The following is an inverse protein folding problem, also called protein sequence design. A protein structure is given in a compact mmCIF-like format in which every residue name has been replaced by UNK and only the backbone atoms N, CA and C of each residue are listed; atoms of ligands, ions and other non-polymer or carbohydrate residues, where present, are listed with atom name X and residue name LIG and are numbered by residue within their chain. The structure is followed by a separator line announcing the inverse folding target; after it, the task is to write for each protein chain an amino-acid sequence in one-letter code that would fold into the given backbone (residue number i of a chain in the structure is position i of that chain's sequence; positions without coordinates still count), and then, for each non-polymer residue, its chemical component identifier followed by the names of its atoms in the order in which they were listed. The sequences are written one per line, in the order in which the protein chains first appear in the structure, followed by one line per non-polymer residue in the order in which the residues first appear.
data_IF_149592799073
#
_entry.id   IF_149592799073
#
_cell.length_a   1.000
_cell.length_b   1.000
_cell.length_c   1.000
_cell.angle_alpha   90.00
_cell.angle_beta   90.00
_cell.angle_gamma   90.00
#
_symmetry.space_group_name_H-M   'P 1'
#
loop_
_entity.id
_entity.type
_entity.pdbx_description
1 polymer ?
#
# COMPACT_ATOMS: atom_id res chain seq x y z
N UNK A 1 14.13 -33.41 -72.90
CA UNK A 1 14.02 -31.64 -72.41
C UNK A 1 13.68 -31.34 -71.60
N UNK A 2 14.26 -30.28 -70.90
CA UNK A 2 13.96 -29.67 -69.52
C UNK A 2 12.34 -28.92 -69.64
N UNK A 3 12.06 -29.24 -68.16
CA UNK A 3 12.06 -27.58 -67.51
C UNK A 3 11.88 -27.79 -66.16
N UNK A 4 12.37 -26.94 -65.67
CA UNK A 4 12.82 -26.79 -63.68
C UNK A 4 10.88 -26.41 -63.35
N UNK A 5 10.81 -27.04 -62.60
CA UNK A 5 10.37 -26.22 -61.48
C UNK A 5 10.43 -26.01 -59.92
N UNK A 6 10.78 -25.10 -59.60
CA UNK A 6 11.51 -24.76 -58.24
C UNK A 6 10.76 -24.90 -56.91
N UNK A 7 11.20 -25.75 -55.82
CA UNK A 7 10.70 -25.80 -54.72
C UNK A 7 10.35 -24.13 -54.06
N UNK A 8 9.51 -23.94 -53.04
CA UNK A 8 8.96 -22.71 -52.89
C UNK A 8 8.40 -23.37 -51.33
N UNK A 9 9.40 -23.93 -50.54
CA UNK A 9 8.55 -23.60 -49.28
C UNK A 9 8.92 -22.66 -48.32
N UNK A 10 7.10 -21.64 -48.49
CA UNK A 10 7.27 -20.77 -47.80
C UNK A 10 7.40 -21.32 -46.48
N UNK A 11 8.39 -20.64 -45.87
CA UNK A 11 8.64 -21.19 -43.78
C UNK A 11 7.30 -20.28 -43.34
N UNK A 12 6.57 -20.61 -43.14
CA UNK A 12 5.19 -19.75 -42.36
C UNK A 12 6.25 -19.48 -40.58
N UNK A 13 6.87 -18.62 -41.13
CA UNK A 13 7.71 -18.02 -39.91
C UNK A 13 6.43 -17.78 -38.41
N UNK A 14 6.84 -18.75 -37.16
CA UNK A 14 6.40 -18.21 -36.02
C UNK A 14 5.88 -16.54 -35.92
N UNK A 15 4.44 -16.55 -35.86
CA UNK A 15 4.23 -15.45 -35.46
C UNK A 15 3.87 -15.90 -33.89
N UNK A 16 5.26 -15.14 -33.62
CA UNK A 16 5.47 -14.66 -32.02
C UNK A 16 4.06 -13.68 -31.69
N UNK A 17 3.01 -14.26 -31.37
CA UNK A 17 2.50 -12.89 -30.66
C UNK A 17 3.79 -11.60 -30.13
N UNK A 18 3.54 -11.05 -30.56
CA UNK A 18 3.91 -9.77 -30.04
C UNK A 18 3.20 -9.40 -28.88
N UNK A 19 3.79 -10.11 -27.86
CA UNK A 19 3.39 -9.54 -26.38
C UNK A 19 4.27 -8.52 -25.95
N UNK A 20 3.71 -7.11 -27.15
CA UNK A 20 3.91 -5.47 -26.43
C UNK A 20 3.56 -5.72 -25.40
N UNK A 21 4.15 -5.86 -24.12
CA UNK A 21 4.68 -5.23 -23.16
C UNK A 21 4.06 -3.77 -23.27
N UNK A 22 2.83 -3.78 -22.95
CA UNK A 22 2.33 -2.37 -23.12
C UNK A 22 3.03 -2.12 -21.27
N UNK A 23 3.76 -1.36 -21.74
CA UNK A 23 4.79 -0.69 -20.51
C UNK A 23 3.94 0.15 -20.18
N UNK A 24 3.39 0.00 -19.00
CA UNK A 24 2.27 0.05 -18.21
C UNK A 24 3.01 1.19 -17.43
N UNK A 25 3.79 1.48 -17.55
CA UNK A 25 4.53 2.59 -17.02
C UNK A 25 3.44 4.08 -17.55
N UNK A 26 2.08 3.93 -16.91
CA UNK A 26 0.96 4.90 -16.97
C UNK A 26 1.65 5.29 -15.55
N UNK A 27 2.29 6.53 -15.25
CA UNK A 27 2.46 7.01 -14.34
C UNK A 27 1.35 6.79 -13.56
N UNK A 28 1.34 5.98 -12.09
CA UNK A 28 0.44 6.19 -11.45
C UNK A 28 -0.32 7.26 -10.93
N UNK A 29 -1.56 7.68 -10.91
CA UNK A 29 -2.16 8.81 -10.74
C UNK A 29 -2.13 8.98 -9.08
N UNK A 30 -1.39 9.98 -8.49
CA UNK A 30 -1.48 10.27 -7.23
C UNK A 30 -3.27 10.64 -6.65
N UNK A 31 -3.69 9.80 -5.71
CA UNK A 31 -4.94 9.93 -5.09
C UNK A 31 -4.97 11.10 -3.94
N UNK A 32 -5.65 12.11 -4.04
CA UNK A 32 -6.03 12.60 -2.18
C UNK A 32 -6.56 11.15 -1.49
N UNK A 33 -6.16 11.28 -0.16
CA UNK A 33 -7.35 10.60 0.88
C UNK A 33 -8.65 10.84 1.22
N UNK A 34 -9.38 11.84 0.05
CA UNK A 34 -10.39 12.04 -0.13
C UNK A 34 -11.02 11.53 -1.10
N UNK A 35 -10.28 11.65 -2.65
CA UNK A 35 -10.38 10.60 -3.41
C UNK A 35 -10.48 9.32 -3.25
N UNK A 36 -9.73 8.63 -2.13
CA UNK A 36 -9.85 7.46 -2.27
C UNK A 36 -11.41 6.90 -1.39
N UNK A 37 -11.59 7.51 -0.31
CA UNK A 37 -12.66 7.67 0.23
C UNK A 37 -14.34 7.18 -0.36
N UNK A 38 -13.97 7.50 -1.61
CA UNK A 38 -15.17 8.19 -2.42
C UNK A 38 -15.62 6.61 -2.98
N UNK A 39 -16.85 5.56 -2.44
CA UNK A 39 -16.80 4.84 -2.71
C UNK A 39 -17.97 5.49 -4.04
N UNK A 40 -18.58 4.62 -5.64
CA UNK A 40 -17.71 3.32 -5.91
C UNK A 40 -16.76 3.17 -6.91
N UNK A 41 -16.00 4.23 -6.79
CA UNK A 41 -14.71 4.84 -7.65
C UNK A 41 -13.78 3.93 -7.18
N UNK A 42 -13.31 3.83 -5.77
CA UNK A 42 -12.45 2.95 -5.44
C UNK A 42 -12.55 1.04 -5.43
N UNK A 43 -13.65 0.41 -5.70
CA UNK A 43 -13.97 -1.09 -5.58
C UNK A 43 -13.08 -1.61 -7.33
N UNK A 44 -13.03 -0.70 -8.02
CA UNK A 44 -12.24 -0.88 -9.32
C UNK A 44 -10.58 -1.16 -8.66
N UNK A 45 -9.89 -0.54 -7.82
CA UNK A 45 -9.01 -0.12 -7.34
C UNK A 45 -8.23 -1.20 -6.26
N UNK A 46 -9.20 -2.21 -5.83
CA UNK A 46 -9.08 -2.95 -4.54
C UNK A 46 -8.15 -4.00 -5.60
N UNK A 47 -6.69 -4.64 -4.88
CA UNK A 47 -5.79 -5.34 -4.90
C UNK A 47 -4.92 -4.38 -5.74
N UNK A 48 -4.87 -3.63 -6.60
CA UNK A 48 -3.88 -2.50 -6.92
C UNK A 48 -3.23 -1.68 -6.27
N UNK A 49 -1.92 -1.80 -6.78
CA UNK A 49 -1.04 -0.45 -6.02
C UNK A 49 -1.66 0.98 -6.54
N UNK A 50 -1.37 1.77 -5.00
CA UNK A 50 -2.14 3.21 -5.17
C UNK A 50 -1.32 4.10 -4.69
N UNK A 51 -0.92 5.35 -5.37
CA UNK A 51 -0.32 6.15 -4.39
C UNK A 51 -1.30 6.92 -3.75
N UNK A 52 -1.23 7.57 -2.65
CA UNK A 52 -1.77 8.22 -1.59
C UNK A 52 -1.44 9.53 -1.25
N UNK A 53 -2.04 10.36 -1.15
CA UNK A 53 -1.29 11.68 -0.48
C UNK A 53 -2.65 12.54 0.51
N UNK A 54 -1.76 12.31 1.77
CA UNK A 54 -2.58 13.32 2.42
C UNK A 54 -1.86 14.14 3.82
N UNK A 55 -2.34 14.11 5.26
CA UNK A 55 -1.80 14.60 6.23
C UNK A 55 -1.76 13.83 7.30
N UNK A 56 -0.58 13.38 7.82
CA UNK A 56 -0.50 12.41 9.37
C UNK A 56 -1.57 13.19 10.12
N UNK A 57 -2.47 12.18 10.33
CA UNK A 57 -3.20 12.53 12.02
C UNK A 57 -2.39 11.62 13.23
N UNK A 58 -2.18 10.53 13.03
CA UNK A 58 -1.88 9.77 14.03
C UNK A 58 -0.63 8.64 13.25
N UNK A 59 0.56 8.27 14.18
CA UNK A 59 1.32 7.30 14.11
C UNK A 59 1.48 6.16 15.10
N UNK A 60 1.06 4.96 15.04
CA UNK A 60 0.45 4.39 16.09
C UNK A 60 1.80 3.69 16.36
N UNK A 61 1.54 2.75 17.46
CA UNK A 61 2.52 2.49 18.02
C UNK A 61 3.05 1.21 17.41
N UNK A 62 3.86 0.71 17.86
CA UNK A 62 4.51 -0.34 16.86
C UNK A 62 3.98 -1.76 17.69
N UNK A 63 3.31 -2.27 16.99
CA UNK A 63 2.26 -3.77 16.47
C UNK A 63 3.41 -4.68 16.61
N UNK A 64 3.25 -5.60 16.93
CA UNK A 64 3.75 -6.92 17.53
C UNK A 64 2.97 -7.54 16.69
N UNK A 65 3.42 -8.65 15.54
CA UNK A 65 2.56 -10.05 15.16
C UNK A 65 4.02 -11.09 14.87
N UNK A 66 3.07 -11.83 15.64
CA UNK A 66 3.96 -12.90 16.14
C UNK A 66 3.43 -14.19 15.02
N UNK A 67 4.71 -14.61 14.74
CA UNK A 67 4.46 -15.64 13.28
C UNK A 67 5.75 -16.96 13.69
N UNK A 68 4.96 -17.58 14.56
CA UNK A 68 6.08 -18.63 15.00
C UNK A 68 6.62 -18.13 16.54
N UNK A 69 8.11 -18.55 15.91
CA UNK A 69 9.20 -18.00 16.79
C UNK A 69 10.07 -16.43 16.15
N UNK A 70 9.20 -15.77 15.20
CA UNK A 70 9.19 -14.50 14.59
C UNK A 70 8.48 -13.34 14.92
N UNK A 71 8.90 -12.38 15.68
CA UNK A 71 8.11 -10.90 15.89
C UNK A 71 8.45 -10.37 14.68
N UNK A 72 7.02 -9.78 13.91
CA UNK A 72 6.51 -8.88 12.98
C UNK A 72 6.70 -7.36 13.97
N UNK A 73 7.82 -6.44 13.39
CA UNK A 73 7.06 -5.06 14.18
C UNK A 73 6.14 -4.36 12.87
N UNK A 74 5.26 -3.82 13.14
CA UNK A 74 4.30 -3.10 11.97
C UNK A 74 4.04 -1.31 12.99
N UNK A 75 4.32 -0.63 12.31
CA UNK A 75 3.78 0.75 12.50
C UNK A 75 2.45 1.11 11.60
N UNK A 76 1.88 1.83 12.13
CA UNK A 76 0.32 2.06 11.17
C UNK A 76 0.27 3.58 11.00
N UNK A 77 0.85 3.90 10.02
CA UNK A 77 0.62 5.62 9.79
C UNK A 77 -0.88 5.84 9.67
N UNK A 78 -1.73 6.69 9.77
CA UNK A 78 -3.46 7.03 9.42
C UNK A 78 -2.94 8.62 9.21
N UNK A 79 -3.57 8.37 7.67
CA UNK A 79 -3.37 9.57 6.81
C UNK A 79 -5.11 10.46 6.83
N UNK A 80 -4.80 11.58 7.01
CA UNK A 80 -6.75 12.15 6.88
C UNK A 80 -6.24 13.01 5.17
N UNK A 81 -7.35 13.82 4.87
CA UNK A 81 -7.61 14.78 3.75
C UNK A 81 -6.98 15.93 4.41
N UNK A 82 -6.07 16.79 4.01
CA UNK A 82 -4.91 18.24 3.82
C UNK A 82 -6.23 19.60 3.97
N UNK A 83 -7.59 19.36 3.99
CA UNK A 83 -8.50 19.76 4.84
C UNK A 83 -9.83 18.99 5.19
N UNK A 84 -10.08 19.44 6.18
CA UNK A 84 -11.42 19.32 6.66
C UNK A 84 -12.38 19.95 6.23
N UNK A 85 -13.38 19.60 4.65
CA UNK A 85 -14.49 19.83 4.33
C UNK A 85 -15.72 19.13 5.94
N UNK A 86 -16.13 20.50 6.52
CA UNK A 86 -16.86 19.77 7.39
C UNK A 86 -18.33 19.27 6.61
N UNK A 87 -18.89 18.78 5.39
CA UNK A 87 -19.37 18.13 4.32
C UNK A 87 -19.13 16.62 4.65
N UNK A 88 -17.72 16.49 4.55
CA UNK A 88 -17.45 14.73 4.42
C UNK A 88 -17.47 14.39 5.73
N UNK A 89 -17.98 13.01 5.80
CA UNK A 89 -17.86 12.01 6.82
C UNK A 89 -16.54 11.39 7.21
N UNK A 90 -15.85 10.98 8.37
CA UNK A 90 -14.54 11.05 9.03
C UNK A 90 -14.01 10.20 7.72
N UNK A 91 -13.00 10.40 7.50
CA UNK A 91 -11.87 9.68 6.24
C UNK A 91 -10.39 9.62 6.89
N UNK A 92 -10.20 8.49 6.39
CA UNK A 92 -8.32 8.26 6.54
C UNK A 92 -8.15 6.77 6.45
N UNK A 93 -7.20 7.13 5.64
CA UNK A 93 -6.32 5.84 5.46
C UNK A 93 -5.18 5.16 6.03
N UNK A 94 -5.31 3.81 6.52
CA UNK A 94 -4.52 3.43 7.19
C UNK A 94 -3.54 2.16 6.58
N UNK A 95 -2.25 2.59 6.78
CA UNK A 95 -0.87 2.57 6.04
C UNK A 95 0.28 1.50 6.93
N UNK A 96 0.09 0.47 7.49
CA UNK A 96 0.67 -0.11 7.77
C UNK A 96 2.18 -0.45 7.31
N UNK A 97 3.28 0.29 8.16
CA UNK A 97 4.67 -0.07 6.97
C UNK A 97 5.71 -0.94 8.36
N UNK A 98 5.83 -2.26 7.74
CA UNK A 98 7.16 -2.71 8.07
C UNK A 98 8.07 -2.35 8.77
N UNK A 99 8.57 -2.21 9.96
CA UNK A 99 9.92 -2.42 10.59
C UNK A 99 10.55 -3.21 11.05
N UNK A 100 11.95 -3.35 11.96
CA UNK A 100 12.50 -4.35 12.03
C UNK A 100 11.86 -4.39 13.53
N UNK A 101 12.04 -6.06 13.14
CA UNK A 101 11.51 -6.96 14.18
C UNK A 101 12.33 -7.97 14.99
N UNK A 102 12.13 -9.20 15.13
CA UNK A 102 12.73 -10.00 16.39
C UNK A 102 12.41 -11.26 15.63
N UNK A 103 13.73 -12.59 15.83
CA UNK A 103 13.51 -14.08 16.36
C UNK A 103 13.84 -14.23 17.27
N UNK A 104 12.98 -14.77 18.54
CA UNK A 104 12.69 -15.28 19.57
C UNK A 104 13.42 -16.89 19.74
N UNK A 105 14.44 -17.18 20.16
CA UNK A 105 14.79 -18.96 20.32
C UNK A 105 14.84 -18.68 21.64
N UNK A 106 14.56 -19.96 22.24
CA UNK A 106 14.83 -20.84 23.83
C UNK A 106 16.18 -21.88 23.52
N UNK A 107 17.08 -21.27 24.03
CA UNK A 107 18.22 -21.74 23.91
C UNK A 107 19.08 -22.29 25.38
N UNK A 108 19.07 -23.25 25.96
CA UNK A 108 19.42 -23.77 27.60
C UNK A 108 18.37 -22.99 28.45
N UNK A 109 17.23 -23.17 28.06
CA UNK A 109 15.95 -22.67 28.80
C UNK A 109 15.81 -20.59 28.87
N UNK A 110 16.74 -19.92 28.11
CA UNK A 110 16.90 -18.90 28.14
C UNK A 110 15.97 -18.26 26.87
N UNK A 111 15.47 -17.39 26.74
CA UNK A 111 14.61 -16.93 25.27
C UNK A 111 15.91 -15.91 24.64
N UNK A 112 16.52 -16.08 24.03
CA UNK A 112 17.11 -15.58 23.09
C UNK A 112 17.09 -14.83 21.72
N UNK A 113 16.43 -13.38 21.41
CA UNK A 113 16.03 -12.69 20.57
C UNK A 113 17.41 -12.14 19.80
N UNK A 114 16.78 -12.44 18.44
CA UNK A 114 17.81 -11.76 17.03
C UNK A 114 17.13 -10.29 16.38
N UNK A 115 17.36 -9.48 16.09
CA UNK A 115 16.54 -8.56 14.81
C UNK A 115 16.66 -9.28 13.93
N UNK A 116 15.49 -9.06 12.96
CA UNK A 116 15.26 -9.17 12.07
C UNK A 116 15.30 -7.95 11.11
N UNK A 117 16.16 -7.32 10.17
CA UNK A 117 16.52 -6.47 9.65
C UNK A 117 17.06 -6.48 8.52
N UNK A 118 16.47 -5.10 7.60
CA UNK A 118 16.99 -5.16 6.44
C UNK A 118 17.39 -3.34 6.02
N UNK A 119 17.92 -2.85 5.13
CA UNK A 119 18.31 -1.67 4.70
C UNK A 119 17.10 -0.89 4.84
N UNK A 120 15.91 -1.44 3.82
CA UNK A 120 15.14 -1.17 3.61
C UNK A 120 14.38 -0.85 5.12
N UNK A 121 14.11 -1.46 6.19
CA UNK A 121 13.48 -1.80 7.61
C UNK A 121 13.89 -1.01 8.18
N UNK A 122 15.30 -1.12 8.48
CA UNK A 122 15.66 0.17 9.24
C UNK A 122 15.25 1.82 8.23
N UNK A 123 15.47 2.14 6.90
CA UNK A 123 15.36 3.35 6.45
C UNK A 123 13.75 3.21 6.54
N UNK A 124 12.67 2.81 6.85
CA UNK A 124 11.31 2.49 7.31
C UNK A 124 11.08 3.36 8.79
N UNK A 125 12.05 2.42 9.53
CA UNK A 125 11.92 2.65 10.85
C UNK A 125 12.86 4.64 10.82
N UNK A 126 14.07 4.71 10.76
CA UNK A 126 14.34 6.12 10.04
C UNK A 126 13.24 6.91 9.99
N UNK A 127 12.52 6.86 8.70
CA UNK A 127 11.54 7.79 7.94
C UNK A 127 10.30 7.88 9.13
N UNK A 128 9.73 7.36 9.79
CA UNK A 128 8.64 6.83 11.00
C UNK A 128 8.85 7.77 11.74
N UNK A 129 10.78 7.78 12.39
CA UNK A 129 11.11 8.16 13.51
C UNK A 129 11.03 9.71 13.28
N UNK A 130 11.16 10.40 12.06
CA UNK A 130 11.21 12.04 11.38
C UNK A 130 9.59 12.37 11.46
N UNK A 131 8.41 11.27 10.96
CA UNK A 131 7.63 11.92 10.69
C UNK A 131 6.75 12.91 12.25
N UNK A 132 6.02 13.76 11.31
CA UNK A 132 5.06 14.44 12.45
C UNK A 132 3.84 14.42 12.36
N UNK A 133 2.86 14.77 13.49
CA UNK A 133 1.29 14.96 13.55
C UNK A 133 1.15 16.17 12.50
N UNK A 134 -0.02 16.27 11.53
CA UNK A 134 0.46 17.17 10.25
C UNK A 134 0.66 17.19 9.70
N UNK A 135 1.73 16.71 9.17
CA UNK A 135 2.64 16.73 7.86
C UNK A 135 1.95 16.22 6.64
N UNK A 136 1.90 16.26 5.89
CA UNK A 136 1.22 16.27 4.25
C UNK A 136 2.41 14.77 3.71
N UNK A 137 2.10 13.64 3.36
CA UNK A 137 3.04 12.55 3.33
C UNK A 137 2.36 12.47 2.04
N UNK A 138 2.71 11.05 1.23
CA UNK A 138 2.77 10.61 -0.13
C UNK A 138 3.33 8.96 0.20
N UNK A 139 2.75 8.28 0.06
CA UNK A 139 2.51 6.45 0.76
C UNK A 139 2.16 5.92 -0.74
N UNK A 140 2.76 4.77 -0.74
CA UNK A 140 2.49 3.73 -1.82
C UNK A 140 2.21 2.39 -1.11
N UNK A 141 0.88 1.86 -1.35
CA UNK A 141 0.48 0.45 -1.29
C UNK A 141 -0.45 -0.27 -1.93
N UNK A 142 -0.82 -1.53 -1.74
CA UNK A 142 -1.89 -1.79 -2.03
C UNK A 142 -2.79 -1.87 -1.40
N UNK A 143 -4.41 -1.56 -2.53
CA UNK A 143 -5.53 -0.95 -1.76
C UNK A 143 -6.25 -2.85 -0.99
N UNK A 144 -6.26 -3.12 -0.11
CA UNK A 144 -6.57 -4.26 0.61
C UNK A 144 -8.28 -4.17 0.15
N UNK A 145 -9.01 -3.56 1.03
CA UNK A 145 -10.26 -3.00 1.11
C UNK A 145 -10.51 -1.25 1.89
N UNK A 146 -11.90 -1.39 1.23
CA UNK A 146 -12.92 0.05 2.15
C UNK A 146 -13.38 -0.66 3.55
N UNK A 147 -12.65 -0.11 4.39
CA UNK A 147 -13.80 -0.49 5.72
C UNK A 147 -14.60 0.72 6.29
N UNK A 148 -16.16 0.44 6.15
CA UNK A 148 -16.94 1.32 6.25
C UNK A 148 -17.44 1.44 7.78
N UNK A 149 -17.40 2.06 8.35
CA UNK A 149 -17.12 2.21 10.24
C UNK A 149 -18.70 2.73 10.52
N UNK A 150 -19.68 2.48 10.72
CA UNK A 150 -21.40 3.42 10.92
C UNK A 150 -20.73 3.95 12.12
N UNK A 151 -21.59 5.34 12.40
CA UNK A 151 -21.93 6.24 13.27
C UNK A 151 -23.10 6.19 13.65
N UNK A 152 -23.18 6.00 15.21
CA UNK A 152 -24.57 6.33 15.56
C UNK A 152 -24.90 8.11 15.43
N UNK A 153 -26.25 8.73 14.62
CA UNK A 153 -26.66 9.64 14.54
C UNK A 153 -27.79 9.86 15.47
N UNK A 154 -27.83 10.54 16.64
CA UNK A 154 -29.00 11.66 17.06
C UNK A 154 -29.67 12.10 16.11
N UNK A 155 -30.55 12.30 15.10
CA UNK A 155 -31.55 12.40 13.79
C UNK A 155 -31.62 12.14 12.51
N UNK A 156 -30.90 10.52 12.40
CA UNK A 156 -31.71 10.20 11.30
C UNK A 156 -30.91 10.28 10.00
N UNK A 157 -29.71 11.01 9.89
CA UNK A 157 -28.72 10.67 8.62
C UNK A 157 -27.51 9.80 9.33
N UNK A 158 -27.71 8.97 8.40
CA UNK A 158 -26.71 7.51 8.83
C UNK A 158 -25.10 8.18 8.85
N UNK A 159 -24.27 8.18 9.36
CA UNK A 159 -22.87 9.09 9.35
C UNK A 159 -22.13 7.96 9.13
N UNK A 160 -20.85 7.42 8.76
CA UNK A 160 -19.89 6.29 8.30
C UNK A 160 -18.15 7.06 8.38
N UNK A 161 -17.91 7.00 8.99
CA UNK A 161 -15.86 6.43 8.66
C UNK A 161 -15.86 5.56 7.84
N UNK A 162 -15.54 6.05 6.33
CA UNK A 162 -14.47 5.11 5.38
C UNK A 162 -12.98 5.49 5.69
N UNK A 163 -12.70 3.99 5.52
CA UNK A 163 -11.17 3.90 5.91
C UNK A 163 -10.87 2.29 4.66
N UNK A 164 -9.99 3.40 4.32
CA UNK A 164 -9.03 2.38 2.78
C UNK A 164 -8.01 2.02 3.77
N UNK A 165 -7.74 0.78 3.86
CA UNK A 165 -6.10 -0.13 3.98
C UNK A 165 -5.68 -0.41 2.93
N UNK A 166 -4.14 -0.12 3.16
CA UNK A 166 -3.11 -0.19 2.51
C UNK A 166 -1.87 -1.16 3.04
N UNK A 167 -2.05 -2.35 2.23
CA UNK A 167 -1.27 -3.04 2.44
C UNK A 167 0.70 -2.72 1.46
N UNK A 168 1.55 -3.37 2.43
CA UNK A 168 2.71 -3.43 1.53
C UNK A 168 2.90 -1.82 1.22
N UNK A 169 2.93 -1.30 2.66
CA UNK A 169 2.93 0.42 2.32
C UNK A 169 4.30 0.44 2.60
N UNK A 170 4.32 1.92 1.85
CA UNK A 170 6.01 2.38 1.83
C UNK A 170 5.54 4.13 1.97
N UNK A 171 6.32 4.92 2.49
CA UNK A 171 6.95 6.24 2.16
C UNK A 171 7.15 6.81 1.07
N UNK A 172 7.18 7.53 0.47
CA UNK A 172 7.31 7.85 -0.56
C UNK A 172 8.34 9.16 -0.86
N UNK A 173 7.44 10.53 -0.13
CA UNK A 173 7.61 11.83 -0.21
C UNK A 173 7.04 12.31 1.53
N UNK A 174 7.98 13.22 1.94
CA UNK A 174 7.72 14.07 2.69
C UNK A 174 7.34 15.57 2.53
N UNK A 175 6.19 15.74 2.35
CA UNK A 175 5.86 17.48 1.44
C UNK A 175 6.37 18.59 3.04
N UNK A 176 7.16 19.58 2.46
CA UNK A 176 7.64 20.81 3.31
C UNK A 176 6.14 21.55 3.32
#
# INVERSE_FOLDING_TARGET
MSIFALILIATFTLLEPNLSYADNTKEQRKLSVKELCLVPSTEKLKGKEVRVYGQVSSIGDKRRAFLGNRINQVVDIVLTPIKEDKTHPGCYVSCPVKVPGEVCQHVNGKLHCREITSPELKANLETISRLKGGETITVKGILKEIQIIPLHSIGGQSKYIANPILLECSILEIGK
#
